data_IF_148356311854
#
_entry.id   IF_148356311854
#
_cell.length_a   1.000
_cell.length_b   1.000
_cell.length_c   1.000
_cell.angle_alpha   90.00
_cell.angle_beta   90.00
_cell.angle_gamma   90.00
#
_symmetry.space_group_name_H-M   'P 1'
#
loop_
_entity.id
_entity.type
_entity.pdbx_description
1 polymer ?
#
# COMPACT_ATOMS: atom_id res chain seq x y z
N UNK A 1 -25.54 -60.79 37.80
CA UNK A 1 -25.05 -60.36 37.38
C UNK A 1 -24.51 -59.61 37.21
N UNK A 2 -24.83 -59.11 36.27
CA UNK A 2 -24.60 -58.28 36.25
C UNK A 2 -24.28 -57.45 35.33
N UNK A 3 -23.89 -56.97 35.39
CA UNK A 3 -23.72 -56.06 34.88
C UNK A 3 -22.88 -54.94 34.18
N UNK A 4 -23.02 -54.36 34.07
CA UNK A 4 -22.95 -53.45 33.86
C UNK A 4 -22.36 -52.79 33.49
N UNK A 5 -21.86 -51.68 32.60
CA UNK A 5 -21.43 -51.40 32.61
C UNK A 5 -20.99 -50.18 31.80
N UNK A 6 -20.99 -49.65 31.55
CA UNK A 6 -20.61 -48.63 31.17
C UNK A 6 -19.95 -47.89 30.70
N UNK A 7 -20.12 -47.51 30.81
CA UNK A 7 -19.89 -46.65 30.27
C UNK A 7 -19.30 -45.97 29.94
N UNK A 8 -19.16 -45.26 29.35
CA UNK A 8 -19.37 -44.72 29.06
C UNK A 8 -18.08 -43.98 28.95
N UNK A 9 -18.50 -43.67 29.09
CA UNK A 9 -17.74 -42.41 28.03
C UNK A 9 -17.68 -41.83 27.44
N UNK A 10 -17.95 -41.50 27.22
CA UNK A 10 -17.50 -40.80 27.05
C UNK A 10 -16.43 -39.76 26.46
N UNK A 11 -16.46 -39.38 26.44
CA UNK A 11 -16.07 -38.04 25.98
C UNK A 11 -15.46 -37.20 25.65
N UNK A 12 -15.83 -36.62 25.54
CA UNK A 12 -15.73 -36.03 25.38
C UNK A 12 -14.79 -34.82 24.61
N UNK A 13 -14.24 -34.79 23.73
CA UNK A 13 -13.83 -34.07 23.49
C UNK A 13 -13.56 -33.81 22.86
N UNK A 14 -13.79 -32.76 23.01
CA UNK A 14 -13.64 -31.92 23.25
C UNK A 14 -12.61 -31.41 22.33
N UNK A 15 -12.62 -30.98 21.14
CA UNK A 15 -11.84 -30.12 20.84
C UNK A 15 -11.95 -28.91 20.60
N UNK A 16 -11.64 -28.45 20.57
CA UNK A 16 -10.91 -27.14 20.52
C UNK A 16 -10.51 -27.20 19.93
N UNK A 17 -11.43 -26.60 19.04
CA UNK A 17 -10.41 -25.83 18.31
C UNK A 17 -9.97 -24.42 18.24
N UNK A 18 -8.71 -24.68 18.36
CA UNK A 18 -7.94 -23.13 18.77
C UNK A 18 -8.23 -22.33 17.85
N UNK A 19 -9.12 -21.65 17.80
CA UNK A 19 -9.19 -20.96 16.23
C UNK A 19 -7.48 -19.84 15.70
N UNK A 20 -7.87 -20.01 14.87
CA UNK A 20 -6.12 -19.29 14.30
C UNK A 20 -5.87 -18.20 14.69
N UNK A 21 -4.78 -18.07 15.44
CA UNK A 21 -4.32 -16.67 15.90
C UNK A 21 -4.01 -15.75 14.77
N UNK A 22 -3.48 -16.64 14.30
CA UNK A 22 -3.05 -15.55 12.71
C UNK A 22 -4.02 -14.87 12.39
N UNK A 23 -5.51 -15.68 12.25
CA UNK A 23 -6.55 -15.07 11.81
C UNK A 23 -7.32 -13.59 12.60
N UNK A 24 -6.86 -14.12 13.81
CA UNK A 24 -6.95 -13.38 15.04
C UNK A 24 -6.92 -12.30 15.15
N UNK A 25 -5.85 -11.98 14.64
CA UNK A 25 -4.83 -11.12 14.91
C UNK A 25 -5.05 -9.53 14.61
N UNK A 26 -5.23 -8.12 15.59
CA UNK A 26 -5.89 -7.46 14.53
C UNK A 26 -5.01 -6.78 14.07
N UNK A 27 -5.68 -5.99 12.42
CA UNK A 27 -5.24 -5.74 11.38
C UNK A 27 -4.31 -4.49 12.22
N UNK A 28 -3.59 -4.22 11.04
CA UNK A 28 -2.90 -2.73 12.43
C UNK A 28 -3.77 -1.46 11.18
N UNK A 29 -4.17 -0.85 11.62
CA UNK A 29 -5.13 0.21 11.26
C UNK A 29 -4.21 1.28 10.33
N UNK A 30 -4.63 1.46 9.28
CA UNK A 30 -3.64 1.71 8.06
C UNK A 30 -3.12 3.45 8.56
N UNK A 31 -2.52 4.10 7.94
CA UNK A 31 -1.70 5.59 8.40
C UNK A 31 -3.09 6.32 7.48
N UNK A 32 -3.65 7.22 8.06
CA UNK A 32 -4.49 8.36 7.45
C UNK A 32 -3.49 9.49 7.31
N UNK A 33 -3.80 9.90 6.25
CA UNK A 33 -3.36 11.67 5.70
C UNK A 33 -4.56 12.34 5.21
N UNK A 34 -4.33 13.50 5.78
CA UNK A 34 -5.58 14.60 5.23
C UNK A 34 -4.98 14.63 3.92
N UNK A 35 -5.92 15.62 3.37
CA UNK A 35 -5.80 15.91 1.96
C UNK A 35 -4.97 17.26 2.30
N UNK A 36 -3.74 17.34 1.21
CA UNK A 36 -2.95 18.38 1.19
C UNK A 36 -1.91 18.20 1.71
N UNK A 37 -2.27 16.96 2.61
CA UNK A 37 -0.48 16.67 3.83
C UNK A 37 0.38 16.32 3.06
N UNK A 38 1.86 16.74 3.26
CA UNK A 38 2.91 16.19 2.49
C UNK A 38 3.01 14.86 3.00
N UNK A 39 3.13 13.78 2.19
CA UNK A 39 3.76 12.61 2.09
C UNK A 39 5.07 12.16 1.75
N UNK A 40 5.83 12.20 2.82
CA UNK A 40 7.52 11.59 1.70
C UNK A 40 7.11 9.93 1.54
N UNK A 41 7.92 9.93 0.31
CA UNK A 41 7.47 8.58 -0.47
C UNK A 41 8.35 8.56 -1.44
N UNK A 42 9.14 7.76 -2.54
CA UNK A 42 9.93 7.22 -3.25
C UNK A 42 9.07 6.90 -4.31
N UNK A 43 9.25 7.78 -5.28
CA UNK A 43 8.67 7.33 -6.57
C UNK A 43 9.33 6.47 -7.83
N UNK A 44 9.11 5.24 -8.33
CA UNK A 44 10.46 4.92 -9.12
C UNK A 44 9.26 5.04 -10.56
N UNK A 45 9.93 5.14 -11.50
CA UNK A 45 8.97 5.03 -12.24
C UNK A 45 9.57 3.96 -13.73
N UNK A 46 8.71 3.65 -14.65
CA UNK A 46 8.91 2.37 -15.27
C UNK A 46 9.74 3.02 -16.23
N UNK A 47 10.34 1.67 -17.12
CA UNK A 47 11.14 1.72 -18.11
C UNK A 47 10.57 0.85 -19.61
N UNK A 48 10.42 0.90 -20.54
CA UNK A 48 10.17 0.41 -21.61
C UNK A 48 10.48 1.12 -22.57
N UNK A 49 10.97 0.27 -23.67
CA UNK A 49 11.63 0.98 -25.06
C UNK A 49 10.34 1.68 -25.78
N UNK A 50 9.23 1.18 -25.67
CA UNK A 50 8.37 1.29 -26.67
C UNK A 50 7.23 2.19 -25.95
N UNK A 51 7.39 2.69 -24.66
CA UNK A 51 6.35 3.64 -23.77
C UNK A 51 4.85 2.98 -23.11
N UNK A 52 5.18 1.47 -23.02
CA UNK A 52 3.97 0.97 -22.93
C UNK A 52 4.22 1.26 -21.45
N UNK A 53 3.20 1.38 -20.54
CA UNK A 53 3.22 1.33 -19.27
C UNK A 53 4.04 1.93 -18.86
N UNK A 54 4.47 3.08 -19.47
CA UNK A 54 5.66 3.99 -19.15
C UNK A 54 6.00 4.95 -19.90
N UNK A 55 6.68 6.26 -18.85
CA UNK A 55 6.67 7.56 -19.53
C UNK A 55 7.83 7.34 -20.09
N UNK A 56 8.09 8.53 -21.58
CA UNK A 56 9.11 8.46 -21.88
C UNK A 56 10.12 9.63 -21.81
N UNK A 57 9.78 10.59 -21.19
CA UNK A 57 10.15 11.88 -21.17
C UNK A 57 10.41 11.70 -18.59
N UNK A 58 11.28 12.15 -18.27
CA UNK A 58 11.31 12.34 -16.98
C UNK A 58 10.12 13.26 -16.77
N UNK A 59 9.82 13.09 -15.43
CA UNK A 59 9.65 13.95 -14.13
C UNK A 59 10.04 14.88 -13.22
N UNK A 60 9.18 16.32 -13.28
CA UNK A 60 10.05 17.23 -12.85
C UNK A 60 9.05 17.81 -11.56
N UNK A 61 9.38 18.77 -10.70
CA UNK A 61 8.58 19.10 -9.45
C UNK A 61 7.03 19.75 -10.24
N UNK A 62 6.36 19.20 -9.20
CA UNK A 62 5.06 19.40 -9.25
C UNK A 62 4.18 18.81 -10.44
N UNK A 63 4.85 17.43 -10.48
CA UNK A 63 4.26 16.60 -11.61
C UNK A 63 2.94 15.86 -10.69
N UNK A 64 2.32 15.59 -11.29
CA UNK A 64 0.47 15.72 -11.18
C UNK A 64 -0.42 14.24 -11.81
N UNK A 65 0.20 12.93 -11.64
CA UNK A 65 -0.16 11.90 -11.69
C UNK A 65 -1.70 11.35 -10.85
N UNK A 66 -1.91 10.46 -11.30
CA UNK A 66 -2.71 9.17 -10.20
C UNK A 66 -1.81 8.86 -10.02
N UNK A 67 -2.30 8.62 -8.32
CA UNK A 67 -1.88 7.56 -7.54
C UNK A 67 -3.20 6.73 -6.95
N UNK A 68 -2.95 5.37 -7.13
CA UNK A 68 -3.97 4.09 -6.41
C UNK A 68 -4.04 3.87 -5.27
N UNK A 69 -4.91 4.45 -4.42
CA UNK A 69 -5.32 3.85 -3.19
C UNK A 69 -6.24 3.06 -2.94
N UNK A 70 -6.14 2.43 -1.65
CA UNK A 70 -7.03 1.28 -1.79
C UNK A 70 -8.52 1.62 -2.13
N UNK A 71 -8.82 2.87 -1.76
CA UNK A 71 -10.28 3.57 -2.40
C UNK A 71 -10.25 4.02 -3.68
N UNK A 72 -9.31 4.02 -4.42
CA UNK A 72 -8.99 4.32 -5.91
C UNK A 72 -8.25 5.36 -6.24
N UNK A 73 -8.26 5.75 -7.22
CA UNK A 73 -7.63 7.05 -7.49
C UNK A 73 -7.48 7.95 -7.32
N UNK A 74 -6.86 8.82 -6.73
CA UNK A 74 -6.54 10.31 -6.47
C UNK A 74 -5.75 11.13 -6.89
N UNK A 75 -5.96 12.46 -7.40
CA UNK A 75 -4.58 12.97 -7.58
C UNK A 75 -3.69 13.65 -7.08
N UNK A 76 -2.95 13.66 -7.23
CA UNK A 76 -1.57 13.49 -6.36
C UNK A 76 -0.51 14.79 -7.00
N UNK A 77 -0.10 16.10 -6.05
CA UNK A 77 0.89 16.06 -6.75
C UNK A 77 2.72 15.98 -6.24
N UNK A 78 3.50 16.06 -6.86
CA UNK A 78 4.30 15.48 -6.54
C UNK A 78 5.63 15.96 -6.58
N UNK A 79 6.07 16.58 -5.26
CA UNK A 79 6.84 17.72 -4.97
C UNK A 79 8.52 17.00 -4.85
N UNK A 80 8.96 17.95 -5.88
CA UNK A 80 10.79 17.61 -5.39
C UNK A 80 11.59 18.85 -5.22
N UNK A 81 12.99 18.50 -5.06
CA UNK A 81 13.47 19.80 -5.66
C UNK A 81 13.58 20.32 -7.03
N UNK A 82 13.53 21.39 -6.69
CA UNK A 82 13.26 22.05 -8.18
C UNK A 82 14.71 22.10 -8.77
N UNK A 83 14.78 21.61 -10.08
CA UNK A 83 15.88 21.31 -11.03
C UNK A 83 16.77 20.28 -10.79
N UNK A 84 15.80 19.18 -10.29
CA UNK A 84 16.52 17.56 -10.07
C UNK A 84 14.95 17.19 -10.98
N UNK A 85 15.40 16.22 -11.82
CA UNK A 85 14.12 15.08 -12.55
C UNK A 85 14.35 13.74 -11.86
N UNK A 86 13.53 13.36 -12.38
CA UNK A 86 13.77 11.57 -12.11
C UNK A 86 13.25 11.15 -13.38
N UNK A 87 14.11 10.14 -14.16
CA UNK A 87 14.25 9.35 -15.62
C UNK A 87 13.49 8.27 -15.49
N UNK A 88 13.03 8.03 -16.79
CA UNK A 88 11.98 6.65 -16.90
C UNK A 88 13.32 5.46 -16.08
N UNK A 89 12.50 4.85 -15.31
CA UNK A 89 13.90 3.30 -14.65
C UNK A 89 14.19 3.89 -13.43
N UNK A 90 14.32 5.33 -12.97
CA UNK A 90 14.85 5.81 -11.51
C UNK A 90 13.86 5.78 -10.90
N UNK A 91 14.44 5.91 -9.52
CA UNK A 91 14.17 6.20 -8.13
C UNK A 91 14.32 7.46 -7.81
N UNK A 92 13.52 7.97 -6.88
CA UNK A 92 13.35 9.82 -6.18
C UNK A 92 13.07 9.66 -5.29
N UNK A 93 13.28 10.86 -4.13
CA UNK A 93 12.36 11.18 -3.43
C UNK A 93 11.28 12.24 -3.37
N UNK A 94 10.14 12.12 -2.94
CA UNK A 94 8.94 12.99 -3.43
C UNK A 94 8.07 12.82 -2.25
N UNK A 95 7.50 14.03 -2.09
CA UNK A 95 6.48 14.85 -0.94
C UNK A 95 5.03 14.69 -1.57
N UNK A 96 4.51 13.43 -1.98
CA UNK A 96 2.72 13.43 -2.47
C UNK A 96 1.92 14.92 -1.70
N UNK A 97 1.18 15.64 -2.63
CA UNK A 97 0.61 16.05 -2.15
C UNK A 97 -1.12 16.31 -2.82
N UNK A 98 -1.68 15.31 -2.17
CA UNK A 98 -2.98 14.95 -2.72
C UNK A 98 -4.26 15.04 -2.46
N UNK A 99 -5.21 15.48 -3.58
CA UNK A 99 -6.49 16.36 -3.21
C UNK A 99 -7.50 15.68 -2.50
N UNK A 100 -6.97 14.97 -2.07
CA UNK A 100 -8.10 13.91 -0.96
C UNK A 100 -7.57 13.36 -0.03
N UNK A 101 -8.20 13.26 0.97
CA UNK A 101 -7.38 12.45 2.34
C UNK A 101 -7.36 10.91 2.00
N UNK A 102 -6.61 10.88 1.87
CA UNK A 102 -6.18 8.99 1.72
C UNK A 102 -5.75 8.39 3.21
N UNK A 103 -5.37 7.12 2.44
CA UNK A 103 -4.71 6.10 4.06
C UNK A 103 -3.84 4.85 3.32
N UNK A 104 -2.65 4.29 3.82
CA UNK A 104 -2.01 3.74 3.45
C UNK A 104 -1.73 2.91 4.41
N UNK A 105 -2.01 1.62 3.67
CA UNK A 105 -1.66 0.05 4.65
C UNK A 105 0.03 0.27 5.53
N UNK A 106 -0.11 -0.04 6.81
CA UNK A 106 0.96 -0.33 7.25
C UNK A 106 2.34 -1.18 6.78
N UNK A 107 1.31 -2.11 6.08
CA UNK A 107 2.81 -3.30 5.77
C UNK A 107 3.37 -2.46 4.29
N UNK A 108 3.08 -1.56 4.02
CA UNK A 108 3.85 -0.73 3.11
C UNK A 108 3.04 -1.98 1.58
N UNK A 109 4.04 -1.57 0.76
CA UNK A 109 3.67 -1.83 -0.88
C UNK A 109 3.23 -0.84 -1.61
N UNK A 110 3.52 -1.20 -3.10
CA UNK A 110 3.88 -0.29 -4.32
C UNK A 110 2.07 0.24 -4.53
N UNK A 111 2.35 1.55 -4.82
CA UNK A 111 0.83 2.51 -4.83
C UNK A 111 1.03 2.41 -6.02
N UNK A 112 0.34 2.44 -7.24
CA UNK A 112 0.25 2.16 -8.75
C UNK A 112 0.47 3.83 -8.91
N UNK A 113 0.92 4.48 -9.95
CA UNK A 113 0.86 5.73 -10.59
C UNK A 113 0.85 5.43 -11.54
N UNK A 114 -0.60 6.17 -12.01
CA UNK A 114 -1.15 6.65 -13.39
C UNK A 114 -1.43 7.87 -14.24
N UNK A 115 -0.67 7.81 -15.46
CA UNK A 115 -0.87 9.00 -16.51
C UNK A 115 -1.71 8.69 -17.44
N UNK A 116 -3.28 8.99 -17.54
CA UNK A 116 -4.03 8.84 -18.96
C UNK A 116 -4.67 7.60 -18.87
N UNK A 117 -4.55 6.50 -17.38
CA UNK A 117 -5.06 5.55 -17.78
C UNK A 117 -4.11 4.56 -17.68
N UNK A 118 -2.55 4.61 -18.14
CA UNK A 118 -1.00 4.14 -18.24
C UNK A 118 -0.78 3.91 -16.90
N UNK A 119 -0.32 2.46 -16.50
CA UNK A 119 0.80 2.76 -15.49
C UNK A 119 1.91 3.08 -15.61
N UNK A 120 2.46 4.60 -15.44
CA UNK A 120 3.87 4.62 -15.54
C UNK A 120 4.81 4.52 -14.29
N UNK A 121 4.46 3.84 -12.94
CA UNK A 121 5.56 3.75 -12.39
C UNK A 121 4.92 3.36 -10.98
N UNK A 122 5.52 3.57 -9.61
CA UNK A 122 4.79 3.19 -8.49
C UNK A 122 5.49 3.89 -7.24
N UNK A 123 4.68 4.31 -6.08
CA UNK A 123 5.15 5.22 -5.22
C UNK A 123 5.34 4.35 -3.94
N UNK A 124 6.70 4.56 -2.94
CA UNK A 124 6.37 3.45 -1.57
C UNK A 124 6.82 4.73 -0.66
N UNK A 125 5.18 4.98 0.14
CA UNK A 125 5.49 5.71 1.17
C UNK A 125 6.26 5.40 2.06
N UNK A 126 7.04 6.76 2.78
CA UNK A 126 7.52 6.30 4.21
C UNK A 126 6.63 6.70 5.28
N UNK A 127 6.39 5.42 5.81
CA UNK A 127 5.41 5.68 7.23
C UNK A 127 5.78 6.27 8.12
N UNK A 128 5.51 6.91 9.53
CA UNK A 128 6.65 7.01 10.36
C UNK A 128 6.56 6.22 11.14
N UNK A 129 7.57 5.91 11.61
CA UNK A 129 7.54 4.81 12.87
C UNK A 129 6.66 4.79 13.89
N UNK A 130 5.98 3.74 14.14
CA UNK A 130 5.10 3.29 15.48
C UNK A 130 6.04 3.26 16.32
N UNK A 131 5.10 4.31 17.82
CA UNK A 131 5.33 4.73 19.05
C UNK A 131 5.42 2.95 20.03
#
# INVERSE_FOLDING_TARGET
MAIRLPSAALLATLLVTAPSLANDLPAEDPVAFSARQGIPATLTLNYSEDGRDARLTPVRNNYRPKVVFGGGEVSCMMRMTPGTSIEPGESGAVRLDCAEAVAVARGGGRLIVREGGKDVGFVVVRLPPQP
#
